data_IF_915496685892
#
_entry.id   IF_915496685892
#
_cell.length_a   1.000
_cell.length_b   1.000
_cell.length_c   1.000
_cell.angle_alpha   90.00
_cell.angle_beta   90.00
_cell.angle_gamma   90.00
#
_symmetry.space_group_name_H-M   'P 1'
#
loop_
_entity.id
_entity.type
_entity.pdbx_description
1 polymer ?
#
# COMPACT_ATOMS: atom_id res chain seq x y z
N UNK A 1 -29.52 -18.48 39.89
CA UNK A 1 -28.92 -18.94 38.11
C UNK A 1 -28.09 -20.44 38.39
N UNK A 2 -28.93 -21.29 37.55
CA UNK A 2 -28.19 -22.34 37.35
C UNK A 2 -26.73 -22.49 36.91
N UNK A 3 -25.60 -23.33 36.83
CA UNK A 3 -24.47 -23.01 36.34
C UNK A 3 -24.73 -24.11 35.03
N UNK A 4 -25.77 -24.43 34.91
CA UNK A 4 -26.14 -25.52 33.82
C UNK A 4 -27.04 -24.79 32.80
N UNK A 5 -27.63 -23.28 33.69
CA UNK A 5 -28.27 -22.86 32.39
C UNK A 5 -27.67 -21.97 31.40
N UNK A 6 -25.93 -21.86 32.12
CA UNK A 6 -25.36 -20.70 31.38
C UNK A 6 -23.83 -21.73 30.30
N UNK A 7 -23.98 -22.79 30.42
CA UNK A 7 -23.73 -23.70 29.38
C UNK A 7 -24.30 -23.90 28.62
N UNK A 8 -25.53 -24.25 28.83
CA UNK A 8 -26.73 -24.39 27.41
C UNK A 8 -26.87 -23.07 26.68
N UNK A 9 -26.77 -22.09 27.14
CA UNK A 9 -26.66 -20.67 26.64
C UNK A 9 -25.26 -20.74 25.66
N UNK A 10 -24.47 -21.31 25.86
CA UNK A 10 -22.69 -21.04 25.38
C UNK A 10 -23.15 -21.91 24.11
N UNK A 11 -23.53 -23.29 24.54
CA UNK A 11 -23.90 -24.24 23.33
C UNK A 11 -24.77 -23.54 21.95
N UNK A 12 -25.65 -22.94 22.67
CA UNK A 12 -26.74 -22.37 21.49
C UNK A 12 -26.38 -20.89 20.53
N UNK A 13 -25.65 -20.36 21.33
CA UNK A 13 -24.43 -19.19 20.93
C UNK A 13 -23.98 -20.04 19.78
N UNK A 14 -22.80 -21.10 20.22
CA UNK A 14 -22.00 -21.36 19.51
C UNK A 14 -22.56 -22.16 18.16
N UNK A 15 -24.15 -22.78 18.35
CA UNK A 15 -24.78 -23.37 17.06
C UNK A 15 -25.04 -22.10 15.86
N UNK A 16 -25.89 -21.26 16.96
CA UNK A 16 -26.25 -19.93 15.34
C UNK A 16 -24.74 -19.37 15.09
N UNK A 17 -23.55 -19.19 15.88
CA UNK A 17 -22.67 -18.59 14.97
C UNK A 17 -21.75 -20.07 13.96
N UNK A 18 -22.22 -20.90 14.19
CA UNK A 18 -21.81 -21.96 12.89
C UNK A 18 -22.55 -21.85 12.01
N UNK A 19 -23.71 -21.82 12.50
CA UNK A 19 -24.90 -21.74 11.22
C UNK A 19 -25.02 -20.29 10.63
N UNK A 20 -24.53 -19.25 11.21
CA UNK A 20 -24.57 -18.11 10.14
C UNK A 20 -23.09 -18.51 9.77
N UNK A 21 -21.93 -18.58 10.15
CA UNK A 21 -20.86 -18.78 9.26
C UNK A 21 -21.18 -19.69 8.04
N UNK A 22 -21.74 -20.71 8.38
CA UNK A 22 -22.48 -21.79 6.92
C UNK A 22 -22.23 -21.06 5.82
N UNK A 23 -23.93 -20.23 6.19
CA UNK A 23 -24.59 -18.85 5.82
C UNK A 23 -24.29 -18.06 4.64
N UNK A 24 -23.30 -17.29 5.76
CA UNK A 24 -22.13 -16.47 4.67
C UNK A 24 -20.75 -17.14 3.95
N UNK A 25 -20.47 -18.35 4.62
CA UNK A 25 -19.80 -18.96 3.41
C UNK A 25 -20.65 -19.32 2.37
N UNK A 26 -22.06 -19.99 2.01
CA UNK A 26 -22.30 -20.67 1.10
C UNK A 26 -22.93 -19.18 -0.14
N UNK A 27 -23.07 -18.01 0.89
CA UNK A 27 -23.61 -16.95 -0.28
C UNK A 27 -22.65 -16.11 -0.93
N UNK A 28 -20.95 -16.31 -0.40
CA UNK A 28 -19.57 -15.59 -0.52
C UNK A 28 -19.27 -16.52 -1.69
N UNK A 29 -19.58 -18.02 -1.72
CA UNK A 29 -19.37 -18.85 -2.86
C UNK A 29 -19.94 -18.97 -3.80
N UNK A 30 -20.96 -18.67 -3.97
CA UNK A 30 -22.55 -18.15 -4.84
C UNK A 30 -22.06 -17.09 -5.43
N UNK A 31 -21.47 -15.84 -4.80
CA UNK A 31 -21.39 -14.74 -5.45
C UNK A 31 -20.08 -14.60 -6.02
N UNK A 32 -19.22 -15.78 -5.66
CA UNK A 32 -17.65 -15.98 -6.22
C UNK A 32 -17.91 -16.45 -7.58
N UNK A 33 -18.89 -17.68 -7.71
CA UNK A 33 -19.14 -18.28 -8.89
C UNK A 33 -20.10 -17.02 -9.75
N UNK A 34 -20.97 -16.25 -9.51
CA UNK A 34 -21.57 -15.20 -10.52
C UNK A 34 -21.06 -14.71 -10.93
N UNK A 35 -19.59 -14.34 -9.90
CA UNK A 35 -19.02 -12.50 -10.64
C UNK A 35 -17.64 -13.59 -11.81
N UNK A 36 -17.54 -14.86 -11.66
CA UNK A 36 -16.87 -15.71 -12.45
C UNK A 36 -17.62 -15.21 -14.16
N UNK A 37 -18.88 -16.03 -13.39
CA UNK A 37 -19.33 -16.42 -14.74
C UNK A 37 -19.45 -15.13 -15.39
N UNK A 38 -19.86 -13.91 -14.90
CA UNK A 38 -20.38 -12.68 -15.29
C UNK A 38 -18.80 -12.12 -16.14
N UNK A 39 -17.99 -12.70 -15.53
CA UNK A 39 -16.24 -12.05 -16.33
C UNK A 39 -15.96 -13.59 -17.54
N UNK A 40 -16.77 -14.52 -17.64
CA UNK A 40 -16.93 -15.43 -18.67
C UNK A 40 -17.86 -15.19 -19.50
N UNK A 41 -18.78 -14.92 -18.79
CA UNK A 41 -19.84 -13.85 -20.08
C UNK A 41 -19.66 -12.77 -21.02
N UNK A 42 -18.58 -12.07 -20.17
CA UNK A 42 -18.02 -10.26 -20.29
C UNK A 42 -16.65 -11.02 -21.73
N UNK A 43 -15.93 -12.07 -21.42
CA UNK A 43 -15.16 -12.33 -22.51
C UNK A 43 -15.45 -13.09 -23.59
N UNK A 44 -16.83 -13.82 -23.62
CA UNK A 44 -17.39 -14.14 -24.51
C UNK A 44 -18.61 -13.29 -25.52
N UNK A 45 -18.77 -12.20 -24.89
CA UNK A 45 -19.36 -11.35 -25.58
C UNK A 45 -18.34 -10.18 -26.64
N UNK A 46 -16.97 -10.04 -25.97
CA UNK A 46 -16.11 -9.21 -26.15
C UNK A 46 -15.64 -10.04 -27.81
N UNK A 47 -15.44 -11.45 -27.30
CA UNK A 47 -14.78 -12.63 -28.53
C UNK A 47 -15.96 -12.09 -29.89
N UNK A 48 -17.35 -12.48 -29.46
CA UNK A 48 -18.66 -12.51 -30.49
C UNK A 48 -18.88 -10.68 -31.34
N UNK A 49 -18.47 -9.86 -30.43
CA UNK A 49 -18.79 -8.29 -31.01
C UNK A 49 -17.22 -8.06 -31.83
N UNK A 50 -16.20 -8.58 -31.74
CA UNK A 50 -14.57 -8.94 -31.97
C UNK A 50 -14.62 -9.65 -33.62
N UNK A 51 -14.85 -11.17 -33.40
CA UNK A 51 -15.30 -11.79 -34.58
C UNK A 51 -16.37 -11.15 -35.95
N UNK A 52 -16.99 -10.65 -35.62
CA UNK A 52 -18.60 -9.90 -36.33
C UNK A 52 -17.30 -8.82 -37.16
N UNK A 53 -16.25 -8.00 -36.12
CA UNK A 53 -15.97 -6.74 -37.51
C UNK A 53 -14.15 -6.99 -38.58
N UNK A 54 -13.92 -8.42 -38.36
CA UNK A 54 -13.02 -8.43 -39.28
C UNK A 54 -11.43 -8.14 -39.80
N UNK A 55 -11.29 -7.48 -38.85
CA UNK A 55 -10.13 -6.84 -38.66
C UNK A 55 -9.24 -6.63 -37.16
N UNK A 56 -8.65 -7.74 -36.57
CA UNK A 56 -8.16 -7.34 -35.11
C UNK A 56 -6.45 -7.45 -35.27
N UNK A 57 -5.81 -6.82 -34.67
CA UNK A 57 -4.69 -6.58 -34.37
C UNK A 57 -4.50 -8.41 -33.99
N UNK A 58 -3.20 -8.60 -34.38
CA UNK A 58 -2.73 -9.48 -33.86
C UNK A 58 -2.29 -9.63 -32.81
N UNK A 59 -1.56 -9.06 -31.76
CA UNK A 59 -1.53 -8.54 -30.50
C UNK A 59 -2.92 -8.62 -29.87
N UNK A 60 -4.14 -7.90 -30.45
CA UNK A 60 -5.52 -8.15 -29.55
C UNK A 60 -6.28 -9.56 -29.78
N UNK A 61 -5.27 -10.19 -30.51
CA UNK A 61 -6.20 -12.00 -30.45
C UNK A 61 -5.24 -12.77 -29.88
N UNK A 62 -4.07 -12.15 -30.20
CA UNK A 62 -3.15 -13.08 -28.90
C UNK A 62 -3.57 -12.71 -27.38
N UNK A 63 -4.28 -11.75 -26.74
CA UNK A 63 -4.63 -11.45 -25.19
C UNK A 63 -5.62 -11.50 -25.39
N UNK A 64 -6.80 -12.37 -26.00
CA UNK A 64 -8.16 -12.58 -26.03
C UNK A 64 -7.52 -14.29 -26.05
N UNK A 65 -6.94 -14.89 -26.51
CA UNK A 65 -7.00 -15.78 -27.10
C UNK A 65 -6.33 -16.44 -25.36
N UNK A 66 -5.50 -15.41 -25.03
CA UNK A 66 -4.90 -16.00 -23.63
C UNK A 66 -5.82 -15.65 -22.46
N UNK A 67 -6.80 -14.57 -22.24
CA UNK A 67 -7.73 -14.89 -21.44
C UNK A 67 -9.08 -15.66 -21.55
N UNK A 68 -9.00 -16.45 -22.81
CA UNK A 68 -9.91 -17.62 -23.09
C UNK A 68 -9.44 -18.44 -22.44
N UNK A 69 -8.05 -18.91 -22.66
CA UNK A 69 -7.33 -19.81 -21.92
C UNK A 69 -7.17 -19.76 -20.35
N UNK A 70 -7.41 -18.98 -19.52
CA UNK A 70 -7.29 -18.42 -18.13
C UNK A 70 -8.94 -18.41 -17.98
N UNK A 71 -9.64 -18.40 -18.64
CA UNK A 71 -11.11 -18.69 -18.16
C UNK A 71 -11.58 -19.68 -18.25
N UNK A 72 -10.92 -20.57 -19.31
CA UNK A 72 -11.07 -22.13 -19.54
C UNK A 72 -13.02 -22.24 -20.37
N UNK A 73 -12.66 -20.94 -21.58
CA UNK A 73 -13.99 -20.92 -22.15
C UNK A 73 -13.69 -22.22 -23.45
N UNK A 74 -14.45 -23.17 -24.26
CA UNK A 74 -14.46 -23.86 -25.06
C UNK A 74 -14.86 -23.30 -25.98
N UNK A 75 -14.75 -23.36 -27.55
CA UNK A 75 -15.08 -22.93 -28.97
C UNK A 75 -16.87 -23.47 -28.70
N UNK A 76 -17.03 -24.69 -27.78
CA UNK A 76 -18.78 -24.85 -28.36
C UNK A 76 -19.24 -23.63 -27.61
N UNK A 77 -18.96 -23.28 -26.43
CA UNK A 77 -19.66 -22.58 -25.54
C UNK A 77 -20.68 -21.70 -26.16
N UNK A 78 -20.19 -20.83 -27.18
CA UNK A 78 -20.26 -19.74 -27.96
C UNK A 78 -21.66 -19.90 -28.49
N UNK A 79 -22.16 -21.18 -28.79
CA UNK A 79 -23.43 -21.78 -29.65
C UNK A 79 -24.80 -21.75 -28.84
N UNK A 80 -24.60 -21.42 -27.46
CA UNK A 80 -26.14 -22.21 -26.80
C UNK A 80 -26.84 -20.89 -26.47
N UNK A 81 -26.81 -19.91 -26.61
CA UNK A 81 -27.34 -18.63 -26.19
C UNK A 81 -28.05 -17.80 -27.54
N UNK A 82 -28.03 -18.73 -28.24
CA UNK A 82 -28.75 -17.62 -29.38
C UNK A 82 -29.51 -18.75 -29.66
N UNK A 83 -30.97 -18.87 -29.21
CA UNK A 83 -32.45 -19.40 -29.13
C UNK A 83 -32.94 -20.16 -28.22
N UNK A 84 -33.82 -19.69 -27.60
CA UNK A 84 -35.41 -19.92 -26.52
C UNK A 84 -35.63 -19.27 -25.96
N UNK A 85 -36.63 -18.29 -26.15
CA UNK A 85 -37.38 -17.19 -25.66
C UNK A 85 -38.48 -18.75 -24.89
N UNK A 86 -38.74 -18.70 -23.59
CA UNK A 86 -39.73 -18.86 -22.54
C UNK A 86 -40.86 -19.69 -23.56
N UNK A 87 -40.94 -20.78 -22.25
CA UNK A 87 -41.94 -21.66 -22.49
C UNK A 87 -42.24 -22.34 -20.94
N UNK A 88 -43.24 -22.19 -20.78
CA UNK A 88 -43.57 -22.56 -18.94
C UNK A 88 -43.71 -24.14 -18.88
N UNK A 89 -43.80 -25.05 -18.22
CA UNK A 89 -44.30 -26.12 -18.01
C UNK A 89 -44.05 -26.84 -16.64
N UNK A 90 -44.52 -27.88 -16.37
CA UNK A 90 -44.20 -28.79 -14.96
C UNK A 90 -43.97 -30.49 -15.27
N UNK A 91 -43.18 -30.85 -14.10
CA UNK A 91 -43.39 -32.06 -13.85
C UNK A 91 -42.57 -33.32 -14.77
N UNK A 92 -41.82 -34.40 -14.34
CA UNK A 92 -42.21 -35.18 -12.97
C UNK A 92 -40.82 -35.79 -13.58
N UNK A 93 -40.81 -37.08 -12.44
CA UNK A 93 -40.11 -38.04 -11.88
C UNK A 93 -38.88 -38.97 -12.79
N UNK A 94 -37.66 -38.91 -12.80
CA UNK A 94 -36.60 -40.59 -12.67
C UNK A 94 -37.00 -41.22 -13.89
N UNK A 95 -35.73 -42.11 -13.67
CA UNK A 95 -34.59 -42.74 -13.38
C UNK A 95 -33.44 -43.34 -14.41
N UNK A 96 -32.42 -43.24 -13.96
CA UNK A 96 -30.66 -44.77 -14.05
C UNK A 96 -30.06 -44.38 -13.61
N UNK A 97 -29.48 -45.84 -13.09
CA UNK A 97 -28.08 -46.18 -13.37
C UNK A 97 -27.03 -46.20 -14.15
N UNK A 98 -25.99 -46.40 -14.26
CA UNK A 98 -25.01 -47.21 -13.45
C UNK A 98 -23.59 -46.75 -13.90
N UNK A 99 -22.45 -47.19 -12.78
CA UNK A 99 -20.99 -47.76 -13.19
C UNK A 99 -20.04 -47.10 -14.37
N UNK A 100 -18.95 -46.54 -13.21
CA UNK A 100 -17.54 -46.82 -13.40
C UNK A 100 -16.25 -46.15 -12.79
N UNK A 101 -15.37 -47.15 -12.23
CA UNK A 101 -13.73 -46.61 -12.29
C UNK A 101 -13.59 -46.52 -10.53
N UNK A 102 -13.00 -47.64 -10.23
CA UNK A 102 -11.79 -47.93 -10.15
C UNK A 102 -10.80 -47.16 -8.96
N UNK A 103 -10.25 -47.91 -7.68
CA UNK A 103 -9.48 -47.46 -6.71
C UNK A 103 -8.19 -47.90 -6.87
N UNK A 104 -7.17 -47.23 -6.61
CA UNK A 104 -5.83 -47.51 -6.87
C UNK A 104 -5.18 -47.76 -5.67
N UNK A 105 -5.10 -48.72 -4.93
CA UNK A 105 -4.06 -49.07 -3.33
C UNK A 105 -2.49 -48.60 -4.19
N UNK A 106 -1.49 -48.01 -3.12
CA UNK A 106 -0.37 -47.67 -3.15
C UNK A 106 0.47 -48.81 -2.25
N UNK A 107 1.51 -49.04 -2.34
CA UNK A 107 2.84 -50.38 -1.98
C UNK A 107 3.76 -49.56 -0.81
N UNK A 108 3.73 -51.15 -0.10
CA UNK A 108 4.28 -51.24 1.06
C UNK A 108 5.79 -51.61 0.41
N UNK A 109 7.03 -50.60 1.24
CA UNK A 109 8.17 -51.15 1.40
C UNK A 109 8.98 -51.00 3.05
N UNK A 110 8.90 -52.13 3.59
CA UNK A 110 10.05 -52.07 4.76
C UNK A 110 11.06 -51.55 5.06
N UNK A 111 11.42 -50.91 6.14
CA UNK A 111 12.27 -51.89 7.51
C UNK A 111 13.13 -50.92 7.92
N UNK A 112 14.13 -51.01 9.01
CA UNK A 112 13.78 -51.05 10.90
C UNK A 112 14.53 -50.36 11.37
N UNK A 113 13.56 -49.59 12.89
CA UNK A 113 14.78 -49.47 14.06
C UNK A 113 14.34 -49.88 15.17
N UNK A 114 15.78 -50.65 15.88
CA UNK A 114 15.31 -51.27 17.27
C UNK A 114 14.78 -50.63 18.45
N UNK A 115 14.42 -51.00 19.57
CA UNK A 115 14.18 -50.67 20.70
C UNK A 115 15.21 -49.89 21.78
N UNK A 116 14.44 -49.07 22.56
CA UNK A 116 14.31 -49.82 23.94
C UNK A 116 13.32 -49.31 24.53
N UNK A 117 13.17 -50.04 25.30
CA UNK A 117 12.03 -50.20 27.03
C UNK A 117 12.07 -49.16 27.84
N UNK A 118 10.76 -49.06 28.47
CA UNK A 118 11.04 -48.06 29.59
C UNK A 118 9.47 -47.25 30.03
N UNK A 119 8.43 -48.02 30.64
CA UNK A 119 7.97 -47.72 31.88
C UNK A 119 6.53 -46.74 31.49
N UNK A 120 5.31 -47.16 31.24
CA UNK A 120 4.05 -47.05 31.43
C UNK A 120 3.66 -45.58 32.24
N UNK A 121 2.97 -44.52 31.40
CA UNK A 121 2.12 -43.81 32.25
C UNK A 121 0.85 -43.84 31.15
N UNK A 122 -0.27 -43.68 31.31
CA UNK A 122 -1.64 -44.18 30.49
C UNK A 122 -1.85 -42.92 30.06
N UNK A 123 -1.95 -42.35 28.57
CA UNK A 123 -2.75 -41.51 27.35
C UNK A 123 -4.26 -42.39 27.45
N UNK A 124 -4.88 -41.51 27.80
CA UNK A 124 -6.28 -41.83 26.62
C UNK A 124 -5.85 -41.10 25.01
N UNK A 125 -5.94 -42.41 24.24
CA UNK A 125 -6.18 -42.32 23.03
C UNK A 125 -7.31 -41.56 22.48
N UNK A 126 -6.81 -40.62 21.59
CA UNK A 126 -8.09 -39.42 21.19
C UNK A 126 -7.25 -38.58 20.19
N UNK A 127 -7.53 -39.61 18.84
CA UNK A 127 -7.57 -38.85 17.34
C UNK A 127 -6.47 -37.98 17.31
N UNK A 128 -5.66 -38.41 16.82
CA UNK A 128 -4.41 -37.08 15.99
C UNK A 128 -4.46 -37.80 14.47
N UNK A 129 -6.21 -37.04 14.18
CA UNK A 129 -6.09 -36.78 12.34
C UNK A 129 -5.36 -35.53 12.45
N UNK A 130 -4.47 -35.52 11.50
CA UNK A 130 -3.37 -34.30 11.31
C UNK A 130 -4.86 -33.09 10.34
N UNK A 131 -4.88 -32.66 11.28
CA UNK A 131 -5.85 -31.10 10.79
C UNK A 131 -5.06 -30.23 9.95
N UNK A 132 -5.16 -30.56 8.82
CA UNK A 132 -4.76 -29.90 7.58
C UNK A 132 -5.39 -28.18 7.68
N UNK A 133 -6.56 -27.93 8.53
CA UNK A 133 -6.60 -26.79 9.00
C UNK A 133 -5.49 -25.91 9.30
N UNK A 134 -4.12 -25.72 8.56
CA UNK A 134 -3.54 -24.75 8.91
C UNK A 134 -4.20 -23.62 8.53
N UNK A 135 -4.63 -22.97 8.98
CA UNK A 135 -5.19 -21.38 9.35
C UNK A 135 -4.99 -20.73 8.20
N UNK A 136 -5.73 -21.27 6.81
CA UNK A 136 -6.08 -20.20 5.48
C UNK A 136 -7.38 -19.72 6.21
N UNK A 137 -7.72 -19.19 6.94
CA UNK A 137 -8.41 -18.02 6.92
C UNK A 137 -8.03 -16.84 6.23
N UNK A 138 -8.70 -16.97 5.35
CA UNK A 138 -8.66 -16.02 3.81
C UNK A 138 -9.49 -14.44 4.89
N UNK A 139 -8.93 -14.52 6.02
CA UNK A 139 -9.22 -13.05 6.59
C UNK A 139 -8.77 -11.85 6.25
N UNK A 140 -9.55 -11.13 5.12
CA UNK A 140 -9.17 -9.70 4.44
C UNK A 140 -8.85 -8.83 5.80
N UNK A 141 -8.75 -8.96 6.97
CA UNK A 141 -8.16 -7.95 7.79
C UNK A 141 -7.13 -8.78 8.37
N UNK A 142 -6.42 -9.41 8.24
CA UNK A 142 -5.28 -10.24 8.92
C UNK A 142 -4.18 -9.56 8.56
N UNK A 143 -3.54 -8.93 9.20
CA UNK A 143 -2.46 -8.12 9.22
C UNK A 143 -0.71 -9.02 8.55
N UNK A 144 -0.85 -8.67 7.51
CA UNK A 144 0.91 -9.62 7.01
C UNK A 144 1.83 -8.45 7.67
N UNK A 145 2.84 -9.30 7.36
CA UNK A 145 4.33 -8.12 8.12
C UNK A 145 5.01 -8.52 6.85
N UNK A 146 5.17 -6.82 6.14
CA UNK A 146 5.67 -6.27 5.38
C UNK A 146 7.34 -6.51 5.82
N UNK A 147 8.40 -7.20 4.76
CA UNK A 147 9.48 -6.68 5.38
C UNK A 147 10.26 -6.23 4.13
N UNK A 148 9.86 -6.10 2.71
CA UNK A 148 10.03 -5.19 1.65
C UNK A 148 9.79 -3.85 1.75
N UNK A 149 10.48 -2.88 1.71
CA UNK A 149 10.10 -1.56 1.28
C UNK A 149 9.05 -1.08 0.44
N UNK A 150 8.23 -0.31 0.15
CA UNK A 150 7.47 0.15 -0.16
C UNK A 150 8.62 1.20 -1.76
N UNK A 151 7.74 1.19 -3.04
CA UNK A 151 8.95 1.51 -4.21
C UNK A 151 9.38 3.27 -3.54
N UNK A 152 8.23 3.76 -2.96
CA UNK A 152 8.34 5.27 -2.75
C UNK A 152 9.43 5.45 -1.91
N UNK A 153 9.55 4.68 -0.81
CA UNK A 153 10.33 5.13 0.35
C UNK A 153 11.71 4.39 0.16
N UNK A 154 11.70 3.70 -0.86
CA UNK A 154 13.50 3.51 -1.30
C UNK A 154 14.50 3.98 -1.55
N UNK A 155 14.11 5.60 -1.59
CA UNK A 155 15.49 6.65 -2.04
C UNK A 155 15.79 7.11 -0.74
N UNK A 156 14.72 7.17 0.20
CA UNK A 156 15.02 7.84 1.44
C UNK A 156 15.68 6.79 3.09
N UNK A 157 15.58 5.17 2.43
CA UNK A 157 16.08 4.58 3.45
C UNK A 157 17.52 4.07 3.51
N UNK A 158 18.25 3.55 4.51
CA UNK A 158 19.41 3.58 4.57
C UNK A 158 20.70 4.55 4.32
N UNK A 159 21.80 5.11 3.70
CA UNK A 159 22.42 5.84 3.27
C UNK A 159 21.40 6.82 2.95
N UNK A 160 20.49 6.70 2.08
CA UNK A 160 19.04 7.77 1.95
C UNK A 160 18.53 8.75 2.78
N UNK A 161 18.82 7.74 3.93
CA UNK A 161 18.16 8.73 5.18
C UNK A 161 18.81 9.37 5.86
N UNK A 162 20.28 9.36 5.60
CA UNK A 162 21.18 10.46 6.05
C UNK A 162 21.45 11.32 4.73
N UNK A 163 20.60 11.97 3.80
CA UNK A 163 20.61 12.91 2.90
C UNK A 163 19.74 13.82 3.19
N UNK A 164 19.64 15.03 2.50
CA UNK A 164 19.13 16.36 3.06
C UNK A 164 17.10 15.66 2.26
N UNK A 165 17.34 15.18 1.37
CA UNK A 165 15.93 14.59 0.63
C UNK A 165 15.38 13.87 1.91
N UNK A 166 15.95 12.81 2.14
CA UNK A 166 15.59 11.78 3.20
C UNK A 166 15.35 12.20 4.68
N UNK A 167 15.79 13.45 5.05
CA UNK A 167 15.29 14.51 6.01
C UNK A 167 14.35 15.29 5.57
N UNK A 168 13.95 15.73 4.65
CA UNK A 168 12.94 16.54 4.07
C UNK A 168 11.60 15.68 4.42
N UNK A 169 11.45 14.31 3.31
CA UNK A 169 11.11 13.30 3.14
C UNK A 169 10.19 12.43 4.31
N UNK A 170 11.21 12.66 5.39
CA UNK A 170 10.46 12.12 7.17
C UNK A 170 10.84 12.61 7.53
N UNK A 171 10.34 14.10 7.87
CA UNK A 171 10.09 15.30 8.29
C UNK A 171 8.56 15.31 8.12
N UNK A 172 8.45 15.71 6.68
CA UNK A 172 7.34 15.78 5.98
C UNK A 172 5.95 14.45 6.19
N UNK A 173 6.83 13.05 6.45
CA UNK A 173 5.64 12.03 6.69
C UNK A 173 5.10 12.29 8.44
N UNK A 174 6.58 12.75 9.14
CA UNK A 174 6.25 12.70 10.76
C UNK A 174 5.20 14.12 10.78
N UNK A 175 5.03 14.93 10.29
CA UNK A 175 4.36 16.01 10.65
C UNK A 175 2.96 15.81 9.98
N UNK A 176 2.60 14.95 8.99
CA UNK A 176 1.14 14.55 8.84
C UNK A 176 0.73 13.38 9.55
N UNK A 177 1.50 12.93 10.17
CA UNK A 177 0.75 11.87 11.42
C UNK A 177 1.12 12.39 12.75
N UNK A 178 1.49 13.61 12.80
CA UNK A 178 0.96 14.53 14.05
C UNK A 178 0.02 15.14 13.90
N UNK A 179 0.54 15.74 13.00
CA UNK A 179 -1.32 16.49 12.30
C UNK A 179 -2.81 15.57 13.16
N UNK A 180 -2.84 14.48 11.99
CA UNK A 180 -3.31 13.43 12.29
C UNK A 180 -3.68 13.12 13.57
N UNK A 181 -2.93 12.56 14.62
CA UNK A 181 -3.06 12.87 15.90
C UNK A 181 -3.51 14.02 16.98
N UNK A 182 -3.39 15.24 16.42
CA UNK A 182 -3.28 16.35 16.81
C UNK A 182 -5.08 16.60 16.95
N UNK A 183 -5.65 15.69 15.98
CA UNK A 183 -7.05 16.09 15.90
C UNK A 183 -7.84 15.80 17.45
N UNK A 184 -8.97 16.35 17.71
CA UNK A 184 -9.60 17.27 16.49
C UNK A 184 -9.23 18.86 16.66
N UNK A 185 -8.10 19.37 17.11
CA UNK A 185 -7.74 20.35 16.58
C UNK A 185 -8.03 21.47 15.44
N UNK A 186 -8.89 22.40 15.23
CA UNK A 186 -8.99 23.01 14.11
C UNK A 186 -8.12 23.42 13.28
N UNK A 187 -6.80 23.90 13.50
CA UNK A 187 -5.73 24.24 12.87
C UNK A 187 -4.96 23.21 12.31
N UNK A 188 -5.02 21.64 12.71
CA UNK A 188 -4.51 20.09 12.09
C UNK A 188 -5.25 20.10 11.24
N UNK A 189 -6.68 20.14 11.37
CA UNK A 189 -7.77 19.71 10.31
C UNK A 189 -7.81 20.96 8.97
N UNK A 190 -7.33 21.86 9.53
CA UNK A 190 -7.19 23.00 7.87
C UNK A 190 -5.38 22.39 7.82
N UNK A 191 -4.64 21.94 8.20
CA UNK A 191 -3.58 21.59 7.56
C UNK A 191 -3.20 20.59 7.21
N UNK A 192 -4.47 19.29 7.73
CA UNK A 192 -4.82 18.27 7.00
C UNK A 192 -5.62 18.31 5.31
N UNK A 193 -6.25 19.30 5.29
CA UNK A 193 -7.29 19.56 4.03
C UNK A 193 -6.34 20.17 3.08
N UNK A 194 -5.18 21.30 3.53
CA UNK A 194 -4.11 21.81 2.33
C UNK A 194 -3.40 20.35 1.71
N UNK A 195 -2.80 19.78 2.55
CA UNK A 195 -1.96 18.83 2.19
C UNK A 195 -2.89 18.00 1.11
N UNK A 196 -4.49 17.32 1.39
CA UNK A 196 -4.97 16.09 0.94
C UNK A 196 -6.11 16.50 -0.05
N UNK A 197 -6.54 17.89 0.27
CA UNK A 197 -7.63 18.59 -0.65
C UNK A 197 -7.36 19.46 -1.94
N UNK A 198 -6.09 19.17 -2.77
CA UNK A 198 -5.66 20.06 -3.78
C UNK A 198 -5.85 18.67 -5.40
N UNK A 199 -6.75 17.25 -5.24
CA UNK A 199 -6.97 16.86 -6.08
C UNK A 199 -7.97 15.99 -6.01
N UNK A 200 -8.98 15.56 -6.92
CA UNK A 200 -10.30 14.85 -6.24
C UNK A 200 -10.06 13.50 -6.23
N UNK A 201 -8.34 12.80 -6.08
CA UNK A 201 -7.81 11.37 -5.88
C UNK A 201 -7.95 10.94 -5.20
N UNK A 202 -7.35 12.00 -4.38
CA UNK A 202 -7.23 11.92 -2.77
C UNK A 202 -8.34 11.89 -1.29
N UNK A 203 -9.54 11.24 -2.18
CA UNK A 203 -10.91 11.18 -1.08
C UNK A 203 -10.50 10.66 0.12
N UNK A 204 -9.85 9.34 0.00
CA UNK A 204 -9.87 8.78 1.48
C UNK A 204 -8.02 9.18 2.09
N UNK A 205 -8.56 10.05 2.62
CA UNK A 205 -7.32 10.38 3.96
C UNK A 205 -7.27 9.91 4.83
N UNK A 206 -8.38 8.76 5.11
CA UNK A 206 -7.72 7.30 6.30
C UNK A 206 -7.00 6.92 6.07
N UNK A 207 -7.08 6.12 4.33
CA UNK A 207 -6.04 5.27 4.16
C UNK A 207 -4.83 5.84 3.94
N UNK A 208 -4.93 7.57 3.15
CA UNK A 208 -3.69 8.32 2.96
C UNK A 208 -2.33 8.18 4.22
N UNK A 209 -3.66 8.70 5.05
CA UNK A 209 -2.54 8.27 6.71
C UNK A 209 -1.96 7.08 6.97
N UNK A 210 -3.23 6.16 7.32
CA UNK A 210 -2.64 4.93 7.78
C UNK A 210 -1.63 4.28 6.49
N UNK A 211 -1.23 4.80 5.28
CA UNK A 211 -0.15 5.05 4.69
C UNK A 211 1.66 5.34 4.91
N UNK A 212 0.77 6.57 5.49
CA UNK A 212 2.05 7.24 5.73
C UNK A 212 2.81 6.69 7.26
N UNK A 213 1.41 6.71 8.22
CA UNK A 213 2.24 5.59 9.52
C UNK A 213 2.29 4.24 9.13
N UNK A 214 2.47 3.51 8.05
CA UNK A 214 2.92 2.15 7.96
C UNK A 214 4.20 2.39 7.29
N UNK A 215 4.64 3.67 6.65
CA UNK A 215 5.87 4.11 6.17
C UNK A 215 6.92 4.48 7.67
N UNK A 216 6.14 5.05 8.37
CA UNK A 216 6.77 5.76 9.78
C UNK A 216 7.43 4.44 10.23
N UNK A 217 6.31 3.32 10.76
CA UNK A 217 6.60 2.02 11.54
C UNK A 217 7.98 1.42 10.18
N UNK A 218 7.52 1.62 9.20
CA UNK A 218 8.83 1.06 8.01
C UNK A 218 10.19 1.11 9.01
N UNK A 219 10.19 2.72 8.84
CA UNK A 219 11.58 3.31 8.59
C UNK A 219 11.80 2.84 10.40
N UNK A 220 11.38 3.41 11.37
CA UNK A 220 11.53 2.60 12.69
C UNK A 220 11.91 1.56 13.07
N UNK A 221 11.34 0.85 12.32
CA UNK A 221 11.34 -0.94 12.87
C UNK A 221 11.76 -1.96 11.93
N UNK A 222 12.14 -1.53 10.68
CA UNK A 222 12.40 -2.34 8.92
C UNK A 222 11.33 -3.28 8.67
N UNK A 223 10.13 -3.30 9.10
CA UNK A 223 9.07 -3.81 8.88
C UNK A 223 7.43 -2.76 9.06
N UNK A 224 6.27 -3.03 8.77
CA UNK A 224 5.10 -2.57 8.70
C UNK A 224 4.04 -3.59 8.23
N UNK A 225 2.83 -3.67 9.11
CA UNK A 225 1.73 -4.33 9.05
C UNK A 225 0.88 -3.73 8.41
N UNK A 226 0.53 -4.87 6.98
CA UNK A 226 -0.29 -3.85 6.02
C UNK A 226 -1.56 -5.02 6.04
N UNK A 227 -3.10 -4.93 6.05
CA UNK A 227 -4.16 -5.68 5.59
C UNK A 227 -4.01 -6.54 4.64
N UNK A 228 -3.99 -7.74 4.56
CA UNK A 228 -4.48 -8.75 3.44
C UNK A 228 -4.79 -7.94 2.06
N UNK A 229 -6.05 -7.42 2.07
CA UNK A 229 -6.65 -6.93 1.57
C UNK A 229 -6.15 -6.18 0.72
N UNK A 230 -5.17 -5.24 1.20
CA UNK A 230 -4.46 -4.27 0.60
C UNK A 230 -3.18 -4.69 0.17
N UNK A 231 -2.78 -5.86 -0.06
CA UNK A 231 -1.57 -6.61 -0.66
C UNK A 231 -1.61 -6.23 -2.06
N UNK A 232 -2.97 -6.13 -2.71
CA UNK A 232 -2.79 -5.68 -4.31
C UNK A 232 -2.80 -3.56 -4.80
N UNK A 233 -2.72 -3.22 -3.73
CA UNK A 233 -2.60 -1.51 -3.43
C UNK A 233 -1.15 -0.86 -3.11
N UNK A 234 -0.46 -1.86 -3.73
CA UNK A 234 1.53 -1.38 -3.56
C UNK A 234 1.27 -0.67 -4.98
N UNK A 235 0.60 -1.50 -6.49
CA UNK A 235 0.64 -0.48 -7.58
C UNK A 235 -0.77 0.98 -7.11
N UNK A 236 -0.96 0.99 -6.36
CA UNK A 236 -2.29 1.58 -6.03
C UNK A 236 -1.80 3.04 -5.82
N UNK A 237 -0.65 3.17 -5.15
CA UNK A 237 -0.16 4.47 -4.73
C UNK A 237 0.85 5.13 -5.77
N UNK A 238 1.23 4.19 -6.78
CA UNK A 238 2.48 4.81 -7.94
C UNK A 238 1.13 5.34 -8.83
N UNK A 239 -0.19 4.70 -9.26
CA UNK A 239 -0.99 4.80 -10.13
C UNK A 239 -1.96 6.13 -9.23
N UNK A 240 -2.34 5.88 -8.24
CA UNK A 240 -2.69 7.85 -7.27
C UNK A 240 -2.02 9.07 -8.03
N UNK A 241 -0.56 8.59 -7.68
CA UNK A 241 0.34 9.68 -8.56
C UNK A 241 0.14 10.22 -9.64
N UNK A 242 0.09 9.05 -10.87
CA UNK A 242 0.13 9.48 -11.83
C UNK A 242 -1.12 9.76 -11.97
N UNK A 243 -2.24 9.53 -11.61
CA UNK A 243 -4.08 9.98 -11.71
C UNK A 243 -3.76 11.46 -11.27
N UNK A 244 -2.89 12.06 -9.96
CA UNK A 244 -2.75 13.51 -9.71
C UNK A 244 -2.11 14.17 -10.49
N UNK A 245 -1.08 13.72 -10.96
CA UNK A 245 -0.09 14.54 -12.07
C UNK A 245 -1.05 14.55 -13.24
N UNK A 246 -1.83 13.87 -13.77
CA UNK A 246 -2.55 14.22 -14.95
C UNK A 246 -3.74 15.06 -14.77
N UNK A 247 -4.57 14.54 -13.86
CA UNK A 247 -4.78 16.11 -13.28
C UNK A 247 -4.47 17.29 -13.35
N UNK A 248 -3.49 17.41 -13.20
CA UNK A 248 -2.78 19.10 -12.98
C UNK A 248 -1.97 19.00 -14.64
N UNK A 249 -1.89 18.36 -15.40
CA UNK A 249 -1.33 18.08 -16.77
C UNK A 249 -2.73 18.88 -17.83
N UNK A 250 -3.38 17.86 -17.14
CA UNK A 250 -5.28 18.85 -17.92
C UNK A 250 -5.36 20.29 -17.43
N UNK A 251 -5.61 20.25 -16.47
CA UNK A 251 -5.61 21.77 -15.69
C UNK A 251 -4.19 22.87 -16.29
N UNK A 252 -3.36 22.73 -17.07
CA UNK A 252 -2.27 23.60 -17.66
C UNK A 252 -0.75 23.70 -16.46
N UNK A 253 -1.22 22.88 -15.62
CA UNK A 253 0.18 23.07 -15.60
C UNK A 253 1.45 21.97 -16.01
N UNK A 254 2.68 22.69 -15.84
CA UNK A 254 3.46 22.12 -16.81
C UNK A 254 4.28 20.80 -15.73
N UNK A 255 4.84 20.01 -16.33
CA UNK A 255 5.80 18.36 -15.95
C UNK A 255 6.25 18.95 -15.15
N UNK A 256 7.33 20.02 -14.83
CA UNK A 256 8.44 20.21 -13.63
C UNK A 256 7.42 21.57 -12.58
N UNK A 257 6.40 22.02 -12.42
CA UNK A 257 6.17 22.28 -12.14
C UNK A 257 5.62 22.05 -10.73
N UNK A 258 5.65 20.60 -10.26
CA UNK A 258 5.51 19.90 -8.36
C UNK A 258 6.67 19.16 -8.76
N UNK A 259 7.77 19.56 -7.44
CA UNK A 259 9.30 19.36 -7.09
C UNK A 259 8.75 18.08 -5.89
N UNK A 260 9.57 16.93 -6.53
CA UNK A 260 10.07 15.91 -5.40
C UNK A 260 11.09 16.40 -4.38
N UNK A 261 11.45 15.72 -3.09
CA UNK A 261 11.95 15.88 -2.24
C UNK A 261 13.48 15.98 -2.72
N UNK A 262 13.56 14.91 -3.74
CA UNK A 262 14.93 15.19 -4.32
C UNK A 262 15.90 16.45 -5.32
N UNK A 263 14.62 16.67 -5.97
CA UNK A 263 14.77 18.04 -7.06
C UNK A 263 14.85 19.26 -6.17
N UNK A 264 13.80 19.31 -4.54
CA UNK A 264 14.07 20.26 -3.83
C UNK A 264 15.54 20.00 -3.41
N UNK A 265 16.07 18.96 -2.67
CA UNK A 265 17.62 19.00 -2.11
C UNK A 265 18.73 19.17 -2.97
N UNK A 266 17.90 18.96 -4.46
CA UNK A 266 19.51 19.36 -5.15
C UNK A 266 19.38 20.64 -5.82
N UNK A 267 18.03 21.66 -5.96
CA UNK A 267 17.78 22.72 -5.75
C UNK A 267 18.26 24.04 -4.56
N UNK A 268 18.17 22.97 -3.55
CA UNK A 268 19.02 23.97 -2.41
C UNK A 268 20.70 23.83 -2.21
N UNK A 269 21.01 22.66 -2.75
CA UNK A 269 22.20 22.23 -2.88
C UNK A 269 23.05 22.85 -4.21
N UNK A 270 22.53 22.96 -4.84
CA UNK A 270 22.64 23.89 -6.35
C UNK A 270 22.78 25.57 -5.83
N UNK A 271 22.68 25.69 -4.92
CA UNK A 271 22.41 27.47 -4.71
C UNK A 271 23.37 27.92 -3.29
N UNK A 272 23.82 26.88 -2.45
CA UNK A 272 24.70 27.19 -1.28
C UNK A 272 25.98 26.84 -1.87
N UNK A 273 27.48 27.33 -0.88
CA UNK A 273 28.33 26.88 -1.04
C UNK A 273 28.74 25.36 -0.82
N UNK A 274 29.72 24.90 -1.39
CA UNK A 274 30.44 23.62 -0.65
C UNK A 274 30.57 23.57 0.70
N UNK A 275 31.06 24.46 1.17
CA UNK A 275 31.30 24.56 2.54
C UNK A 275 29.93 24.33 3.47
N UNK A 276 28.82 25.54 3.31
CA UNK A 276 27.33 25.34 3.73
C UNK A 276 26.56 24.14 3.70
N UNK A 277 27.31 23.54 2.15
CA UNK A 277 26.20 22.43 1.99
C UNK A 277 27.29 21.01 2.82
N UNK A 278 28.44 20.85 3.24
CA UNK A 278 29.32 20.16 4.22
C UNK A 278 28.30 20.12 5.80
N UNK A 279 28.26 21.74 6.33
CA UNK A 279 27.85 21.94 7.23
C UNK A 279 26.00 21.23 7.43
N UNK A 280 25.43 21.61 6.18
CA UNK A 280 24.17 21.00 6.25
C UNK A 280 24.63 19.70 6.52
N UNK A 281 24.87 19.01 5.75
CA UNK A 281 25.25 17.10 5.56
C UNK A 281 25.98 16.97 7.00
N UNK A 282 26.64 17.47 7.66
CA UNK A 282 26.69 17.02 9.73
C UNK A 282 25.54 17.06 10.39
N UNK A 283 24.80 18.58 10.14
CA UNK A 283 23.63 18.23 10.62
C UNK A 283 22.52 17.18 10.83
N UNK A 284 22.53 17.15 9.04
CA UNK A 284 21.32 15.51 9.08
C UNK A 284 22.47 14.35 10.07
N UNK A 285 23.86 14.28 9.59
CA UNK A 285 24.68 13.10 10.47
C UNK A 285 24.25 13.18 12.07
N UNK A 286 24.02 14.16 12.62
CA UNK A 286 24.02 14.31 14.19
C UNK A 286 25.36 14.97 14.62
N UNK A 287 25.90 15.43 13.49
CA UNK A 287 27.70 16.15 14.39
C UNK A 287 27.52 17.51 13.89
N UNK A 288 26.38 18.43 13.19
CA UNK A 288 26.66 19.58 13.05
C UNK A 288 26.67 20.38 14.56
N UNK A 289 27.00 22.16 13.75
CA UNK A 289 26.98 22.35 15.17
C UNK A 289 24.93 22.98 15.49
N UNK A 290 25.14 23.26 17.08
CA UNK A 290 23.11 23.60 17.16
C UNK A 290 22.87 25.21 16.49
N UNK A 291 23.61 25.80 15.99
CA UNK A 291 23.22 27.16 15.06
C UNK A 291 22.83 26.47 13.41
N UNK A 292 23.33 25.59 13.12
CA UNK A 292 23.26 24.83 11.64
C UNK A 292 22.39 24.36 12.03
N UNK A 293 22.05 23.80 13.33
CA UNK A 293 20.75 22.76 13.22
C UNK A 293 19.19 23.49 13.68
N UNK A 294 19.50 24.84 14.55
CA UNK A 294 18.19 25.47 14.26
C UNK A 294 18.01 26.31 12.88
N UNK A 295 19.00 26.71 12.04
CA UNK A 295 18.34 26.75 10.76
C UNK A 295 17.93 25.53 9.41
N UNK A 296 18.84 24.93 9.90
CA UNK A 296 18.17 23.33 9.12
C UNK A 296 17.11 22.99 9.74
N UNK A 297 16.28 23.08 10.95
CA UNK A 297 14.93 23.13 11.26
C UNK A 297 13.95 23.92 11.08
N UNK A 298 14.17 25.34 10.65
CA UNK A 298 13.64 26.12 10.54
C UNK A 298 13.07 25.97 8.77
N UNK A 299 14.26 25.25 7.93
CA UNK A 299 13.57 25.31 6.21
C UNK A 299 13.26 23.79 6.56
N UNK A 300 13.38 22.91 6.95
CA UNK A 300 12.24 21.34 7.10
C UNK A 300 11.36 21.76 8.15
N UNK A 301 10.96 22.47 8.86
CA UNK A 301 9.69 22.71 9.27
C UNK A 301 9.20 23.76 8.77
N UNK A 302 9.45 24.35 7.43
CA UNK A 302 8.80 24.92 6.43
C UNK A 302 7.96 24.54 5.01
N UNK A 303 9.22 23.20 5.31
CA UNK A 303 9.06 22.60 3.90
C UNK A 303 7.78 21.41 4.30
N UNK A 304 7.80 20.93 5.56
CA UNK A 304 7.07 20.27 6.39
C UNK A 304 5.47 21.04 6.17
N UNK A 305 5.51 21.83 6.71
CA UNK A 305 4.22 22.75 6.91
C UNK A 305 3.51 23.35 4.70
N UNK A 306 4.59 23.17 4.24
CA UNK A 306 4.11 23.86 2.84
C UNK A 306 3.95 22.74 1.63
N UNK A 307 3.62 21.55 2.08
CA UNK A 307 4.09 20.02 1.24
C UNK A 307 2.09 19.89 0.22
N UNK A 308 2.39 19.19 -0.44
CA UNK A 308 1.18 18.94 -0.87
C UNK A 308 1.91 17.09 -0.78
N UNK A 309 0.16 16.05 -0.68
CA UNK A 309 0.66 14.63 -1.03
C UNK A 309 0.28 14.34 -2.44
N UNK A 310 1.01 12.99 -3.50
CA UNK A 310 0.71 12.99 -4.62
C UNK A 310 -0.11 11.54 -4.58
N UNK A 311 0.27 10.74 -3.48
CA UNK A 311 -0.08 9.62 -2.48
C UNK A 311 1.24 8.73 -3.30
N UNK A 312 2.19 9.28 -4.19
CA UNK A 312 4.21 8.72 -3.80
C UNK A 312 4.87 9.41 -3.63
N UNK A 313 4.06 10.40 -2.69
CA UNK A 313 5.03 11.34 -1.92
C UNK A 313 4.73 12.44 -1.63
N UNK A 314 5.34 13.49 -0.63
CA UNK A 314 4.98 14.69 -0.74
C UNK A 314 5.41 15.42 -1.75
N UNK A 315 4.79 16.67 -2.43
CA UNK A 315 5.68 17.02 -3.38
C UNK A 315 5.34 19.12 -2.72
N UNK A 316 5.85 19.82 -3.88
CA UNK A 316 6.30 21.05 -3.44
C UNK A 316 6.18 21.97 -4.94
N UNK A 317 5.03 23.06 -4.97
CA UNK A 317 4.97 24.02 -6.21
C UNK A 317 6.23 24.70 -6.38
N UNK A 318 6.82 24.77 -8.10
CA UNK A 318 8.12 25.36 -7.96
C UNK A 318 8.29 27.07 -7.03
N UNK A 319 7.14 27.60 -7.29
CA UNK A 319 6.59 28.70 -6.78
C UNK A 319 7.30 29.07 -5.31
N UNK A 320 6.54 28.00 -4.71
CA UNK A 320 6.71 27.86 -3.13
C UNK A 320 8.29 27.51 -2.75
N UNK A 321 9.05 26.68 -4.01
CA UNK A 321 10.51 25.98 -3.42
C UNK A 321 11.34 27.21 -3.70
N UNK A 322 10.86 28.40 -4.83
CA UNK A 322 11.59 29.30 -5.31
C UNK A 322 11.54 30.60 -4.08
N UNK A 323 10.38 30.69 -4.03
CA UNK A 323 9.90 31.93 -2.70
C UNK A 323 10.60 31.30 -1.17
N UNK A 324 10.23 30.43 -0.86
CA UNK A 324 10.63 29.82 0.82
C UNK A 324 12.01 29.78 0.44
N UNK A 325 12.52 28.69 -0.32
CA UNK A 325 13.73 28.72 -0.12
C UNK A 325 14.85 29.64 -0.70
N UNK A 326 14.59 30.33 -1.91
CA UNK A 326 15.44 31.01 -2.01
C UNK A 326 15.25 32.97 -0.85
N UNK A 327 14.38 32.35 0.20
CA UNK A 327 14.38 33.16 1.20
C UNK A 327 15.49 32.73 2.15
N UNK A 328 15.21 31.43 2.19
CA UNK A 328 16.15 30.89 3.56
C UNK A 328 17.43 31.01 3.07
N UNK A 329 17.38 30.81 1.90
CA UNK A 329 19.06 31.00 1.67
C UNK A 329 19.58 32.23 2.07
N UNK A 330 18.89 33.57 1.80
CA UNK A 330 19.28 35.29 1.36
C UNK A 330 19.52 34.63 2.82
N UNK A 331 19.28 34.74 4.15
CA UNK A 331 19.26 34.74 5.38
C UNK A 331 20.22 33.51 5.97
N UNK A 332 20.91 32.42 5.57
CA UNK A 332 21.83 32.00 5.65
C UNK A 332 23.06 32.85 4.83
N UNK A 333 23.13 33.32 3.66
CA UNK A 333 24.04 34.16 3.47
C UNK A 333 24.11 34.95 4.21
N UNK A 334 23.54 35.96 4.76
CA UNK A 334 23.32 37.32 5.42
C UNK A 334 24.10 37.10 7.20
N UNK A 335 23.93 35.50 7.34
CA UNK A 335 24.19 35.02 8.26
C UNK A 335 26.07 34.65 8.29
N UNK A 336 26.10 34.20 7.21
CA UNK A 336 27.98 33.70 6.83
C UNK A 336 28.70 35.20 6.79
N UNK A 337 28.03 36.12 6.43
CA UNK A 337 28.53 37.38 6.05
C UNK A 337 28.67 38.15 7.70
N UNK A 338 27.62 37.78 8.42
CA UNK A 338 28.00 38.31 9.79
C UNK A 338 28.89 37.53 10.55
N UNK A 339 28.71 36.77 10.50
CA UNK A 339 29.97 35.85 10.92
C UNK A 339 31.40 35.90 10.73
N UNK A 340 31.82 36.38 9.08
CA UNK A 340 32.77 36.69 8.51
C UNK A 340 33.67 37.94 9.23
N UNK A 341 32.43 38.98 9.49
CA UNK A 341 32.26 40.42 10.23
C UNK A 341 32.98 40.41 11.36
N UNK A 342 32.34 39.63 12.20
CA UNK A 342 32.97 39.42 13.72
C UNK A 342 33.88 38.51 13.74
N UNK A 343 34.29 37.75 12.95
CA UNK A 343 35.81 37.08 13.33
C UNK A 343 37.03 38.12 12.72
N UNK A 344 36.66 38.93 12.36
CA UNK A 344 37.87 39.98 11.51
C UNK A 344 37.25 41.40 11.85
N UNK A 345 37.12 41.64 12.76
CA UNK A 345 36.60 43.43 13.35
C UNK A 345 37.69 44.31 12.77
N UNK A 346 37.23 45.17 11.51
CA UNK A 346 38.17 45.90 10.80
C UNK A 346 39.18 47.00 12.13
N UNK A 347 40.68 46.59 11.93
CA UNK A 347 41.55 47.22 13.11
C UNK A 347 41.13 48.92 12.24
N UNK A 348 40.63 49.57 12.91
CA UNK A 348 40.42 50.89 12.54
C UNK A 348 41.84 51.42 13.25
N UNK A 349 42.34 51.40 12.32
CA UNK A 349 43.76 52.67 12.71
C UNK A 349 43.62 53.90 13.08
N UNK A 350 43.37 54.44 14.32
CA UNK A 350 43.62 56.37 13.72
C UNK A 350 44.92 56.77 13.21
N UNK A 351 44.65 57.90 12.68
CA UNK A 351 45.58 58.49 12.00
C UNK A 351 45.85 59.32 13.09
N UNK A 352 46.47 59.42 13.92
CA UNK A 352 47.79 60.52 14.42
C UNK A 352 47.71 61.44 13.98
#
# INVERSE_FOLDING_TARGET
MSPTDAEARRRERGVIAQREYRKRHASKVQRLEDENRKLKDAIAEINRTLKGRGHLSDDLKAALSHARGLADISEDDAVEHAGAQDVVEEEEEGPLLDTLARTPTPPSLNRPTLEPQGSSKDFPSGRLSPRLDYGLWLDPDRLIRVLEPPIDIVPYLGPGMHTLAGCIFWSTMNYAVELWDARPSMPAIRALDRVFNHSKHLSDRKYLLSLAQARMDYKNKGYMFRKLSDQFAEQACVELGELVREDYEKGGRPKGFWKTPEEVAGNILGQITTDQAVRLQAVVEGKGTPNDGEMMQGLVSWLSQNHVCFGDGPRWSAICVSVGVGGWIRELMDRDARAEEEAFPESTETPS
#
